data_IF_816238178728
#
_entry.id   IF_816238178728
#
_cell.length_a   1.000
_cell.length_b   1.000
_cell.length_c   1.000
_cell.angle_alpha   90.00
_cell.angle_beta   90.00
_cell.angle_gamma   90.00
#
_symmetry.space_group_name_H-M   'P 1'
#
loop_
_entity.id
_entity.type
_entity.pdbx_description
1 polymer ?
#
# COMPACT_ATOMS: atom_id res chain seq x y z
N UNK A 1 -25.73 10.29 -33.94
CA UNK A 1 -25.22 9.25 -33.91
C UNK A 1 -23.73 8.74 -33.55
N UNK A 2 -23.34 9.95 -33.24
CA UNK A 2 -21.73 9.77 -32.63
C UNK A 2 -20.78 10.35 -31.53
N UNK A 3 -21.78 10.69 -30.34
CA UNK A 3 -21.24 11.19 -29.24
C UNK A 3 -21.02 9.59 -28.12
N UNK A 4 -21.67 8.58 -28.21
CA UNK A 4 -21.16 7.28 -27.69
C UNK A 4 -20.12 6.56 -27.82
N UNK A 5 -19.69 6.70 -29.56
CA UNK A 5 -18.11 6.42 -29.42
C UNK A 5 -17.02 6.48 -28.57
N UNK A 6 -16.94 8.05 -28.52
CA UNK A 6 -16.23 8.63 -27.93
C UNK A 6 -16.16 8.21 -26.32
N UNK A 7 -17.19 7.96 -25.91
CA UNK A 7 -16.99 7.95 -24.38
C UNK A 7 -16.58 6.09 -24.19
N UNK A 8 -17.17 5.65 -24.73
CA UNK A 8 -16.44 3.72 -25.04
C UNK A 8 -14.83 3.97 -25.14
N UNK A 9 -14.46 4.34 -25.85
CA UNK A 9 -13.38 4.71 -26.16
C UNK A 9 -12.39 5.15 -25.01
N UNK A 10 -12.71 6.45 -24.45
CA UNK A 10 -12.14 7.11 -23.14
C UNK A 10 -12.32 5.92 -21.56
N UNK A 11 -13.51 5.13 -22.16
CA UNK A 11 -13.50 4.76 -20.72
C UNK A 11 -12.48 2.83 -20.94
N UNK A 12 -12.28 3.06 -22.25
CA UNK A 12 -11.24 1.78 -22.58
C UNK A 12 -9.83 1.76 -22.56
N UNK A 13 -9.31 3.07 -22.90
CA UNK A 13 -8.22 3.79 -22.46
C UNK A 13 -8.01 3.64 -20.96
N UNK A 14 -8.65 4.07 -20.22
CA UNK A 14 -8.68 4.82 -18.79
C UNK A 14 -8.49 3.15 -17.96
N UNK A 15 -9.43 2.36 -18.54
CA UNK A 15 -9.60 0.80 -18.00
C UNK A 15 -8.06 -0.22 -18.54
N UNK A 16 -7.72 0.05 -20.08
CA UNK A 16 -6.78 0.07 -20.21
C UNK A 16 -5.16 0.13 -19.33
N UNK A 17 -5.18 1.54 -18.97
CA UNK A 17 -3.74 1.88 -17.81
C UNK A 17 -3.74 1.00 -16.68
N UNK A 18 -5.37 0.80 -16.31
CA UNK A 18 -5.25 0.20 -15.01
C UNK A 18 -5.12 -1.67 -14.95
N UNK A 19 -5.27 -1.92 -16.61
CA UNK A 19 -4.95 -3.23 -16.91
C UNK A 19 -3.63 -3.72 -17.56
N UNK A 20 -2.80 -2.60 -17.93
CA UNK A 20 -1.40 -2.77 -17.89
C UNK A 20 -0.41 -2.95 -16.58
N UNK A 21 -1.39 -2.52 -15.35
CA UNK A 21 -0.54 -2.94 -14.01
C UNK A 21 -0.88 -4.69 -14.15
N UNK A 22 -2.00 -5.23 -14.55
CA UNK A 22 -2.40 -6.72 -14.20
C UNK A 22 -1.72 -7.65 -15.37
N UNK A 23 -1.29 -7.08 -16.71
CA UNK A 23 -1.01 -7.96 -17.60
C UNK A 23 0.18 -8.58 -17.88
N UNK A 24 1.21 -8.61 -16.46
CA UNK A 24 1.85 -9.66 -16.25
C UNK A 24 1.49 -11.13 -16.42
N UNK A 25 1.45 -11.48 -17.41
CA UNK A 25 1.25 -13.04 -17.66
C UNK A 25 1.27 -14.16 -16.70
N UNK A 26 0.55 -15.31 -16.72
CA UNK A 26 0.53 -16.53 -16.21
C UNK A 26 0.56 -16.38 -14.65
N UNK A 27 -0.21 -15.92 -14.04
CA UNK A 27 -0.54 -15.76 -12.49
C UNK A 27 -1.50 -17.11 -12.71
N UNK A 28 -1.03 -17.35 -11.95
CA UNK A 28 -1.66 -19.42 -11.12
C UNK A 28 -3.12 -18.66 -10.67
N UNK A 29 -4.18 -19.87 -10.64
CA UNK A 29 -5.13 -19.77 -9.76
C UNK A 29 -5.16 -19.67 -8.42
N UNK A 30 -4.81 -19.23 -7.01
CA UNK A 30 -5.72 -17.98 -6.55
C UNK A 30 -5.07 -16.27 -6.98
N UNK A 31 -4.08 -16.25 -7.19
CA UNK A 31 -3.59 -14.52 -7.55
C UNK A 31 -4.57 -14.35 -8.31
N UNK A 32 -5.11 -14.49 -9.46
CA UNK A 32 -6.00 -14.04 -10.23
C UNK A 32 -7.01 -12.96 -9.95
N UNK A 33 -7.62 -13.41 -8.60
CA UNK A 33 -8.30 -13.19 -7.63
C UNK A 33 -7.99 -12.31 -6.81
N UNK A 34 -7.21 -12.45 -6.17
CA UNK A 34 -6.55 -11.32 -5.45
C UNK A 34 -6.41 -10.13 -6.23
N UNK A 35 -5.87 -10.36 -7.73
CA UNK A 35 -5.32 -8.98 -8.42
C UNK A 35 -7.03 -8.06 -8.96
N UNK A 36 -8.14 -9.15 -9.04
CA UNK A 36 -9.16 -9.00 -9.70
C UNK A 36 -10.26 -7.88 -8.18
N UNK A 37 -9.56 -8.77 -7.24
CA UNK A 37 -10.73 -7.71 -6.07
C UNK A 37 -10.07 -6.12 -5.71
N UNK A 38 -7.96 -6.15 -5.92
CA UNK A 38 -7.39 -4.98 -5.79
C UNK A 38 -8.00 -4.22 -7.19
N UNK A 39 -8.16 -5.01 -7.91
CA UNK A 39 -8.39 -3.86 -9.39
C UNK A 39 -10.00 -3.47 -8.84
N UNK A 40 -10.93 -4.55 -8.54
CA UNK A 40 -12.77 -3.37 -8.90
C UNK A 40 -12.48 -2.67 -7.18
N UNK A 41 -11.84 -2.51 -6.45
CA UNK A 41 -11.16 -1.36 -5.71
C UNK A 41 -10.99 -0.49 -6.01
N UNK A 42 -10.08 -0.42 -6.90
CA UNK A 42 -8.90 1.12 -7.24
C UNK A 42 -10.25 1.65 -8.33
N UNK A 43 -11.10 0.71 -9.12
CA UNK A 43 -12.05 1.28 -9.89
C UNK A 43 -13.20 1.89 -9.15
N UNK A 44 -13.63 1.27 -7.81
CA UNK A 44 -14.40 2.32 -7.03
C UNK A 44 -14.31 3.59 -6.76
N UNK A 45 -13.02 3.19 -6.32
CA UNK A 45 -12.46 5.21 -6.10
C UNK A 45 -11.46 5.87 -7.10
N UNK A 46 -11.84 5.61 -8.52
CA UNK A 46 -11.05 5.98 -9.70
C UNK A 46 -10.96 7.68 -9.77
N UNK A 47 -12.29 8.08 -9.56
CA UNK A 47 -12.24 9.24 -10.00
C UNK A 47 -11.40 10.37 -9.09
N UNK A 48 -11.14 9.82 -8.03
CA UNK A 48 -10.37 10.28 -7.05
C UNK A 48 -8.52 10.28 -7.13
N UNK A 49 -8.46 9.39 -7.69
CA UNK A 49 -6.94 8.99 -8.61
C UNK A 49 -5.77 10.21 -8.61
N UNK A 50 -5.06 11.05 -7.88
CA UNK A 50 -4.27 11.82 -7.75
C UNK A 50 -2.77 11.79 -8.35
N UNK A 51 -1.91 10.25 -7.65
CA UNK A 51 -1.08 9.58 -8.83
C UNK A 51 -0.62 8.22 -8.55
N UNK A 52 0.26 8.12 -8.96
CA UNK A 52 0.84 6.47 -8.93
C UNK A 52 2.37 6.33 -8.84
N UNK A 53 2.85 5.86 -7.95
CA UNK A 53 4.19 5.79 -8.01
C UNK A 53 4.65 3.92 -8.04
N UNK A 54 5.99 3.60 -8.89
CA UNK A 54 6.18 2.31 -8.86
C UNK A 54 7.32 2.17 -8.40
N UNK A 55 7.87 0.96 -7.57
CA UNK A 55 9.59 0.63 -7.93
C UNK A 55 9.99 -0.69 -7.54
N UNK A 56 10.92 -0.80 -7.70
CA UNK A 56 11.17 -2.81 -7.54
C UNK A 56 11.96 -2.41 -6.36
N UNK A 57 12.05 -3.38 -5.38
CA UNK A 57 12.90 -3.16 -4.25
C UNK A 57 14.11 -4.41 -3.93
N UNK A 58 14.63 -4.94 -3.77
CA UNK A 58 15.80 -5.73 -3.78
C UNK A 58 15.55 -6.18 -2.52
N UNK A 59 14.14 -6.88 -1.92
CA UNK A 59 13.82 -6.87 -0.44
C UNK A 59 12.68 -7.65 -0.44
N UNK A 60 13.01 -8.80 0.27
CA UNK A 60 11.05 -9.94 0.32
C UNK A 60 10.34 -9.44 0.52
N UNK A 61 9.32 -9.45 -0.14
CA UNK A 61 7.93 -8.72 -0.40
C UNK A 61 7.19 -8.87 1.27
N UNK A 62 7.24 -10.22 2.10
CA UNK A 62 7.03 -10.32 3.27
C UNK A 62 7.48 -9.17 4.69
N UNK A 63 8.83 -8.44 4.05
CA UNK A 63 9.57 -7.13 5.10
C UNK A 63 8.62 -6.39 4.61
N UNK A 64 8.01 -5.70 3.60
CA UNK A 64 7.25 -4.82 3.29
C UNK A 64 5.72 -4.62 3.95
N UNK A 65 4.91 -6.19 3.41
CA UNK A 65 4.01 -6.55 4.16
C UNK A 65 4.07 -6.31 6.13
N UNK A 66 5.43 -6.82 6.43
CA UNK A 66 5.43 -7.03 7.56
C UNK A 66 5.38 -5.35 8.29
N UNK A 67 6.10 -4.30 7.72
CA UNK A 67 6.43 -3.29 7.83
C UNK A 67 5.35 -2.16 7.61
N UNK A 68 4.33 -2.44 6.43
CA UNK A 68 2.89 -1.68 6.29
C UNK A 68 1.82 -2.32 7.29
N UNK A 69 1.76 -3.20 8.05
CA UNK A 69 0.84 -3.86 8.73
C UNK A 69 1.56 -3.66 9.97
N UNK A 70 2.72 -3.12 10.53
CA UNK A 70 3.00 -3.05 12.17
C UNK A 70 2.60 -1.61 12.27
N UNK A 71 1.76 -0.85 13.04
CA UNK A 71 1.38 0.58 13.40
C UNK A 71 2.52 1.05 13.69
N UNK A 72 3.46 0.45 14.82
CA UNK A 72 4.22 1.38 16.05
C UNK A 72 5.64 2.23 14.61
N UNK A 73 5.80 1.43 13.20
CA UNK A 73 6.57 1.94 12.32
C UNK A 73 6.24 3.28 12.22
N UNK A 74 4.92 3.99 11.91
CA UNK A 74 4.57 5.14 11.72
C UNK A 74 5.16 6.23 12.91
N UNK A 75 5.02 5.66 14.14
CA UNK A 75 6.04 6.59 14.92
C UNK A 75 7.38 6.65 14.67
N UNK A 76 8.21 5.48 14.48
CA UNK A 76 9.51 5.32 15.10
C UNK A 76 10.37 5.96 13.13
N UNK A 77 9.70 5.35 12.13
CA UNK A 77 10.39 5.48 11.16
C UNK A 77 9.95 6.87 10.05
N UNK A 78 8.83 7.57 10.47
CA UNK A 78 8.93 8.99 9.85
C UNK A 78 9.27 9.91 10.34
N UNK A 79 9.95 10.04 10.94
CA UNK A 79 10.78 11.50 11.97
C UNK A 79 10.55 12.58 10.65
N UNK A 80 10.72 12.86 9.47
CA UNK A 80 10.62 13.76 8.49
C UNK A 80 8.82 14.07 8.00
N UNK A 81 8.69 13.17 7.28
CA UNK A 81 7.10 12.89 6.45
C UNK A 81 5.94 13.22 7.69
N UNK A 82 6.30 12.25 8.84
CA UNK A 82 4.77 12.69 9.67
C UNK A 82 5.58 13.07 10.72
N UNK A 83 6.47 13.91 11.11
CA UNK A 83 7.38 14.63 11.98
C UNK A 83 6.28 14.89 13.82
N UNK A 84 6.79 13.97 14.14
CA UNK A 84 5.85 13.74 15.87
C UNK A 84 4.93 13.34 15.60
N UNK A 85 4.03 12.46 14.76
CA UNK A 85 3.26 11.62 14.80
C UNK A 85 3.06 10.73 15.75
N UNK A 86 1.74 10.42 16.87
CA UNK A 86 1.57 9.32 17.36
C UNK A 86 0.68 8.49 17.27
N UNK A 87 1.04 6.87 17.38
CA UNK A 87 0.23 6.09 17.18
C UNK A 87 -0.35 5.94 18.74
N UNK A 88 -1.71 6.16 18.95
CA UNK A 88 -2.77 6.04 20.09
C UNK A 88 -3.49 4.36 20.15
N UNK A 89 -4.28 4.56 20.89
CA UNK A 89 -5.27 2.81 20.97
C UNK A 89 -5.80 2.66 19.76
N UNK A 90 -5.85 1.39 19.39
CA UNK A 90 -6.70 0.71 18.39
C UNK A 90 -7.96 0.72 19.20
N UNK A 91 -8.61 0.95 18.52
CA UNK A 91 -10.38 1.61 18.43
C UNK A 91 -11.35 0.13 18.25
N UNK A 92 -11.16 -0.46 16.79
CA UNK A 92 -11.94 -1.33 16.36
C UNK A 92 -10.67 -2.30 15.52
N UNK A 93 -11.00 -3.65 15.42
CA UNK A 93 -10.91 -4.76 14.75
C UNK A 93 -11.62 -5.51 13.92
N UNK A 94 -11.82 -5.38 12.74
CA UNK A 94 -12.62 -6.42 11.72
C UNK A 94 -11.99 -7.08 10.47
N UNK A 95 -12.08 -8.50 11.31
CA UNK A 95 -11.90 -9.62 10.44
C UNK A 95 -12.95 -10.21 9.06
N UNK A 96 -12.52 -10.10 8.55
CA UNK A 96 -12.92 -10.86 6.97
C UNK A 96 -12.40 -12.42 6.67
N UNK A 97 -12.95 -12.61 5.49
CA UNK A 97 -12.32 -14.06 4.46
C UNK A 97 -11.28 -14.34 4.28
N UNK A 98 -10.63 -13.17 3.50
CA UNK A 98 -9.49 -12.93 3.08
C UNK A 98 -8.28 -11.67 3.97
N UNK A 99 -8.58 -11.11 4.80
CA UNK A 99 -8.00 -9.93 5.41
C UNK A 99 -8.72 -9.60 6.48
N UNK A 100 -8.68 -8.16 6.75
CA UNK A 100 -9.67 -7.49 7.80
C UNK A 100 -9.27 -5.82 7.64
N UNK A 101 -9.90 -5.03 8.76
CA UNK A 101 -9.12 -3.84 8.63
C UNK A 101 -8.94 -3.48 10.66
N UNK A 102 -8.41 -2.63 10.30
CA UNK A 102 -8.13 -2.04 12.10
C UNK A 102 -8.33 -0.32 12.13
N UNK A 103 -9.18 -0.14 13.16
CA UNK A 103 -9.16 1.66 13.10
C UNK A 103 -8.16 2.12 14.50
N UNK A 104 -7.53 2.65 14.40
CA UNK A 104 -6.41 3.49 15.50
C UNK A 104 -6.52 5.11 15.88
N UNK A 105 -5.99 5.66 16.77
CA UNK A 105 -6.30 6.95 17.05
C UNK A 105 -4.87 7.39 16.32
N UNK A 106 -4.59 8.59 15.63
CA UNK A 106 -3.23 8.93 15.73
C UNK A 106 -3.55 10.57 16.07
N UNK A 107 -2.44 10.84 17.07
CA UNK A 107 -1.87 12.44 17.12
C UNK A 107 -0.64 13.06 16.51
N UNK A 108 -0.77 14.49 16.27
CA UNK A 108 0.08 15.27 15.86
C UNK A 108 0.56 16.05 16.98
N UNK A 109 1.72 15.51 17.49
CA UNK A 109 2.21 16.61 18.95
C UNK A 109 2.69 17.75 18.34
N UNK A 110 3.29 18.39 16.95
CA UNK A 110 4.10 19.11 17.17
C UNK A 110 3.38 20.26 15.98
N UNK A 111 3.49 21.54 16.32
CA UNK A 111 2.74 22.76 15.81
C UNK A 111 2.40 23.08 14.77
N UNK A 112 3.89 22.98 14.38
CA UNK A 112 4.52 23.14 12.94
C UNK A 112 4.33 21.79 11.94
N UNK A 113 3.96 20.51 12.12
CA UNK A 113 3.77 19.66 11.50
C UNK A 113 3.02 20.38 10.32
N UNK A 114 2.68 19.87 9.16
CA UNK A 114 2.57 20.21 8.01
C UNK A 114 0.71 19.52 7.76
N UNK A 115 1.22 18.17 7.97
CA UNK A 115 -0.16 17.82 7.94
C UNK A 115 -1.58 18.34 8.79
N UNK A 116 -1.21 19.25 9.34
CA UNK A 116 -1.90 19.89 10.62
C UNK A 116 -2.73 20.94 9.52
N UNK A 117 -2.21 20.98 8.33
CA UNK A 117 -3.07 21.84 7.70
C UNK A 117 -4.30 21.15 6.72
N UNK A 118 -4.33 19.90 7.37
CA UNK A 118 -5.04 19.42 6.08
C UNK A 118 -5.86 18.53 6.94
N UNK A 119 -5.66 18.06 8.40
CA UNK A 119 -6.07 16.90 9.37
C UNK A 119 -6.22 17.71 11.10
N UNK A 120 -7.51 17.05 11.51
CA UNK A 120 -7.66 17.23 13.04
C UNK A 120 -6.16 16.94 13.39
N UNK A 121 -5.81 17.39 14.85
CA UNK A 121 -4.50 17.25 15.52
C UNK A 121 -4.59 15.20 15.87
N UNK A 122 -5.93 15.09 16.43
CA UNK A 122 -6.25 14.04 16.83
C UNK A 122 -7.57 13.41 15.76
N UNK A 123 -6.77 12.25 14.74
CA UNK A 123 -7.77 11.85 14.11
C UNK A 123 -8.00 9.95 13.99
N UNK A 124 -8.81 9.26 13.93
CA UNK A 124 -8.65 7.94 13.42
C UNK A 124 -8.86 7.80 12.09
N UNK A 125 -7.50 6.76 12.08
CA UNK A 125 -7.03 6.12 10.37
C UNK A 125 -7.70 4.39 11.18
N UNK A 126 -8.15 4.69 9.36
CA UNK A 126 -8.39 3.13 9.07
C UNK A 126 -7.23 2.31 8.10
N UNK A 127 -6.91 1.08 8.40
CA UNK A 127 -5.68 0.34 7.73
C UNK A 127 -6.49 -0.63 7.61
N UNK A 128 -6.79 -1.21 6.39
CA UNK A 128 -7.30 -2.51 5.58
C UNK A 128 -6.40 -3.39 5.03
N UNK A 129 -6.29 -4.60 5.15
CA UNK A 129 -5.75 -5.57 4.56
C UNK A 129 -6.89 -5.96 3.45
N UNK A 130 -6.68 -5.78 2.14
CA UNK A 130 -7.69 -6.39 1.12
C UNK A 130 -7.59 -7.62 0.88
N UNK A 131 -6.07 -7.96 0.36
CA UNK A 131 -5.61 -9.43 -0.57
C UNK A 131 -4.04 -9.41 0.17
N UNK A 132 -3.67 -10.38 -0.24
CA UNK A 132 -2.16 -10.83 0.91
C UNK A 132 -1.02 -9.42 0.09
N UNK A 133 -1.84 -9.17 -0.84
CA UNK A 133 -0.66 -8.35 -1.42
C UNK A 133 -1.38 -6.63 -1.69
N UNK A 134 -2.35 -6.20 -1.05
CA UNK A 134 -2.90 -4.89 -0.94
C UNK A 134 -3.51 -4.56 0.15
N UNK A 135 -3.11 -3.55 0.82
CA UNK A 135 -2.92 -2.80 1.89
C UNK A 135 -3.86 -1.55 1.69
N UNK A 136 -4.54 -1.11 2.03
CA UNK A 136 -5.07 0.82 2.10
C UNK A 136 -4.80 0.87 3.81
N UNK A 137 -4.89 2.61 3.45
CA UNK A 137 -4.77 3.02 4.29
C UNK A 137 -5.53 4.53 4.23
N UNK A 138 -6.29 4.46 5.05
CA UNK A 138 -7.64 5.80 5.28
C UNK A 138 -7.54 6.37 5.86
N UNK A 139 -7.14 7.99 5.24
CA UNK A 139 -6.65 9.08 6.43
C UNK A 139 -7.85 10.21 6.59
N UNK A 140 -8.55 10.38 7.37
CA UNK A 140 -9.75 10.88 7.32
C UNK A 140 -8.85 12.60 7.48
N UNK A 141 -9.41 13.68 6.58
CA UNK A 141 -8.71 15.19 6.96
C UNK A 141 -10.11 15.81 7.00
N UNK A 142 -10.19 17.90 6.88
CA UNK A 142 -11.08 18.45 7.04
C UNK A 142 -12.03 18.27 6.49
N UNK A 143 -13.45 18.22 6.27
CA UNK A 143 -14.26 18.65 6.16
C UNK A 143 -15.20 17.22 5.34
N UNK A 144 -14.49 15.81 6.56
CA UNK A 144 -15.56 14.84 5.84
C UNK A 144 -14.43 13.89 4.98
N UNK A 145 -13.71 14.43 4.19
CA UNK A 145 -13.35 14.06 2.64
C UNK A 145 -12.03 13.58 3.62
N UNK A 146 -11.03 12.24 2.63
CA UNK A 146 -10.23 11.27 2.98
C UNK A 146 -9.31 11.61 1.62
N UNK A 147 -7.87 11.01 2.04
CA UNK A 147 -7.07 10.12 1.56
C UNK A 147 -6.88 9.31 1.66
N UNK A 148 -6.81 8.30 0.94
CA UNK A 148 -6.61 6.67 0.66
C UNK A 148 -5.28 6.20 -0.36
N UNK A 149 -4.75 5.71 0.68
CA UNK A 149 -3.59 5.21 -0.05
C UNK A 149 -3.09 3.64 -0.30
N UNK A 150 -3.61 2.97 -1.41
CA UNK A 150 -3.59 1.86 -1.82
C UNK A 150 -1.94 1.46 -2.11
N UNK A 151 -1.33 0.97 -1.24
CA UNK A 151 0.20 -0.12 -1.37
C UNK A 151 -0.28 -1.61 -1.95
N UNK A 152 0.28 -1.77 -3.55
CA UNK A 152 0.58 -3.18 -3.87
C UNK A 152 1.69 -3.49 -4.11
N UNK A 153 2.05 -4.86 -2.92
CA UNK A 153 3.18 -4.98 -2.74
C UNK A 153 3.44 -6.68 -3.88
N UNK A 154 4.00 -6.67 -4.82
CA UNK A 154 3.71 -8.04 -5.85
C UNK A 154 5.34 -8.88 -5.83
N UNK A 155 5.28 -9.69 -5.06
CA UNK A 155 6.83 -10.75 -4.91
C UNK A 155 7.32 -10.71 -6.47
N UNK A 156 8.69 -10.27 -6.59
CA UNK A 156 9.40 -10.79 -8.08
C UNK A 156 10.11 -12.28 -7.21
N UNK A 157 10.26 -13.26 -7.18
CA UNK A 157 10.54 -14.16 -6.53
C UNK A 157 10.93 -14.24 -5.09
N UNK A 158 11.87 -14.49 -4.04
CA UNK A 158 12.04 -14.82 -2.79
C UNK A 158 12.67 -13.63 -2.32
N UNK A 159 13.29 -12.62 -3.22
CA UNK A 159 14.21 -11.63 -2.55
C UNK A 159 14.35 -9.97 -2.76
N UNK A 160 13.16 -10.19 -4.12
CA UNK A 160 12.65 -8.54 -4.48
C UNK A 160 11.19 -8.86 -4.76
N UNK A 161 10.29 -7.28 -4.60
CA UNK A 161 9.04 -7.08 -4.61
C UNK A 161 8.87 -5.85 -5.71
N UNK A 162 8.22 -5.71 -6.19
CA UNK A 162 7.62 -4.47 -6.71
C UNK A 162 6.65 -3.82 -6.34
N UNK A 163 6.53 -2.61 -5.34
CA UNK A 163 6.10 -1.72 -4.63
C UNK A 163 5.16 -0.70 -6.03
N UNK A 164 4.21 -0.59 -5.86
CA UNK A 164 3.00 0.40 -6.29
C UNK A 164 2.12 1.08 -5.17
N UNK A 165 2.73 2.10 -5.24
CA UNK A 165 1.55 3.30 -4.13
C UNK A 165 0.82 4.02 -5.23
N UNK A 166 -0.57 4.16 -5.16
CA UNK A 166 -1.42 4.80 -5.52
C UNK A 166 -2.32 5.75 -4.50
N UNK A 167 -2.42 6.77 -4.96
CA UNK A 167 -3.07 7.82 -4.00
C UNK A 167 -3.78 8.34 -4.53
N UNK A 168 -5.68 8.46 -3.38
CA UNK A 168 -6.57 9.08 -4.16
C UNK A 168 -7.09 10.09 -3.07
N UNK A 169 -7.69 11.09 -3.20
CA UNK A 169 -8.05 12.19 -2.67
C UNK A 169 -9.53 13.01 -3.33
N UNK A 170 -10.29 13.56 -2.31
CA UNK A 170 -11.17 14.50 -2.63
C UNK A 170 -11.15 15.40 -2.42
N UNK A 171 -9.56 15.81 -1.98
CA UNK A 171 -9.00 17.35 -1.19
C UNK A 171 -9.63 18.13 -2.64
N UNK A 172 -10.12 19.73 -2.79
CA UNK A 172 -9.90 20.61 -3.95
C UNK A 172 -8.61 21.35 -3.86
N UNK A 173 -7.97 21.10 -4.38
CA UNK A 173 -6.61 22.13 -4.35
C UNK A 173 -5.87 22.11 -6.01
N UNK A 174 -5.53 22.91 -6.53
CA UNK A 174 -5.03 23.10 -7.86
C UNK A 174 -4.00 21.70 -8.57
N UNK A 175 -4.63 20.84 -9.19
CA UNK A 175 -3.87 19.31 -9.30
C UNK A 175 -3.19 19.23 -9.53
N UNK A 176 -1.93 19.73 -9.94
CA UNK A 176 -0.61 19.99 -10.59
C UNK A 176 0.06 20.08 -8.90
N UNK A 177 -0.41 21.53 -8.26
CA UNK A 177 0.53 21.25 -7.14
C UNK A 177 0.19 20.13 -5.92
N UNK A 178 -1.01 19.78 -6.21
CA UNK A 178 -1.14 18.71 -5.11
C UNK A 178 -1.02 17.40 -5.51
N UNK A 179 -0.46 17.02 -7.02
CA UNK A 179 0.44 15.64 -7.37
C UNK A 179 1.67 16.02 -7.05
N UNK A 180 2.43 17.11 -7.02
CA UNK A 180 4.12 17.42 -6.72
C UNK A 180 4.20 17.21 -5.17
N UNK A 181 3.37 18.02 -4.59
CA UNK A 181 3.30 17.67 -2.79
C UNK A 181 3.15 16.28 -2.85
N UNK A 182 1.83 15.34 -3.19
CA UNK A 182 1.68 13.78 -3.12
C UNK A 182 2.73 13.07 -3.60
N UNK A 183 3.62 13.42 -4.69
CA UNK A 183 4.48 12.59 -5.17
C UNK A 183 5.81 12.93 -4.03
N UNK A 184 6.17 14.18 -3.55
CA UNK A 184 7.05 14.30 -2.51
C UNK A 184 7.26 13.36 -1.32
N UNK A 185 5.67 13.66 -0.95
CA UNK A 185 5.63 12.99 0.36
C UNK A 185 5.53 11.21 0.11
N UNK A 186 5.18 11.05 -0.80
CA UNK A 186 5.11 9.48 -1.16
C UNK A 186 6.88 8.85 -1.09
N UNK A 187 7.51 10.00 -2.35
CA UNK A 187 9.17 9.54 -2.05
C UNK A 187 9.68 9.46 -0.38
N UNK A 188 9.91 10.48 0.34
CA UNK A 188 10.02 10.88 1.44
C UNK A 188 10.17 9.62 1.94
N UNK A 189 8.50 9.63 2.45
CA UNK A 189 8.07 7.86 3.14
C UNK A 189 8.75 6.82 2.89
N UNK A 190 9.13 6.70 1.68
CA UNK A 190 9.54 5.72 1.29
C UNK A 190 10.93 5.80 1.56
N UNK A 191 11.41 6.74 1.45
CA UNK A 191 13.33 6.72 1.45
C UNK A 191 13.24 6.87 3.21
N UNK A 192 12.34 7.12 3.90
CA UNK A 192 12.24 7.15 5.36
C UNK A 192 12.26 5.65 6.00
N UNK A 193 11.63 4.14 5.13
CA UNK A 193 11.47 3.23 5.27
C UNK A 193 12.77 2.40 4.66
N UNK A 194 13.70 2.38 3.35
CA UNK A 194 14.14 2.03 3.04
C UNK A 194 15.61 1.06 4.41
N UNK A 195 16.13 2.18 5.34
CA UNK A 195 16.74 1.49 6.39
C UNK A 195 16.19 0.50 7.29
N UNK A 196 14.74 1.09 7.49
CA UNK A 196 14.01 -0.38 7.98
C UNK A 196 13.99 -1.27 7.66
N UNK A 197 13.69 -1.53 6.20
CA UNK A 197 13.33 -2.45 5.56
C UNK A 197 14.41 -3.48 5.17
N UNK A 198 15.54 -2.90 4.58
CA UNK A 198 16.71 -3.69 4.75
C UNK A 198 17.53 -4.04 6.41
N UNK A 199 17.08 -3.65 7.24
CA UNK A 199 17.57 -4.12 8.41
C UNK A 199 16.40 -5.39 8.89
N UNK A 200 15.10 -4.71 8.18
CA UNK A 200 13.72 -6.72 8.24
C UNK A 200 14.69 -7.55 7.63
N UNK A 201 15.06 -7.05 5.99
CA UNK A 201 15.50 -8.31 5.04
C UNK A 201 16.96 -8.99 5.62
N UNK A 202 17.55 -8.21 6.40
CA UNK A 202 18.89 -8.77 7.18
C UNK A 202 18.89 -9.75 8.15
N UNK A 203 17.41 -9.60 8.88
CA UNK A 203 17.05 -10.05 10.34
C UNK A 203 16.74 -11.01 9.53
N UNK A 204 16.04 -12.42 10.74
CA UNK A 204 15.19 -13.65 10.60
C UNK A 204 14.06 -12.94 10.95
N UNK A 205 12.89 -12.90 9.55
CA UNK A 205 12.04 -12.33 9.85
C UNK A 205 10.93 -13.70 9.98
N UNK A 206 10.95 -15.03 9.85
CA UNK A 206 10.66 -16.04 10.15
C UNK A 206 10.32 -16.25 11.67
N UNK A 207 11.50 -15.71 12.37
CA UNK A 207 11.56 -15.97 13.86
C UNK A 207 10.39 -14.60 14.45
N UNK A 208 10.60 -13.38 13.41
CA UNK A 208 9.49 -12.44 14.16
C UNK A 208 7.97 -13.16 13.32
N UNK A 209 7.96 -13.45 13.00
CA UNK A 209 6.70 -13.89 12.18
C UNK A 209 6.32 -14.95 12.90
N UNK A 210 6.70 -15.83 13.66
CA UNK A 210 6.61 -16.79 14.82
C UNK A 210 6.09 -16.40 16.31
N UNK A 211 7.21 -15.49 16.62
CA UNK A 211 6.95 -14.66 17.57
C UNK A 211 5.53 -13.51 17.52
N UNK A 212 5.15 -13.31 16.25
CA UNK A 212 3.98 -12.17 16.23
C UNK A 212 2.50 -13.42 16.63
N UNK A 213 2.76 -14.97 16.47
CA UNK A 213 1.40 -15.57 16.90
C UNK A 213 1.52 -15.40 18.86
N UNK A 214 2.26 -15.24 19.41
CA UNK A 214 2.33 -14.87 20.76
C UNK A 214 2.21 -13.84 21.63
N UNK A 215 2.12 -12.45 20.41
CA UNK A 215 2.47 -11.31 20.87
C UNK A 215 0.89 -10.42 21.01
N UNK A 216 0.69 -10.15 22.76
CA UNK A 216 -0.52 -9.16 22.37
C UNK A 216 -0.86 -7.94 22.09
N UNK A 217 0.65 -7.35 21.41
CA UNK A 217 0.50 -5.95 21.20
C UNK A 217 -0.40 -5.56 19.87
N UNK A 218 -1.19 -4.69 20.32
CA UNK A 218 -3.05 -3.98 19.79
C UNK A 218 -2.54 -3.46 18.33
N UNK A 219 -0.70 -3.07 18.18
CA UNK A 219 -0.22 -2.51 17.04
C UNK A 219 0.16 -3.13 15.86
N UNK A 220 0.23 -4.80 16.21
CA UNK A 220 0.32 -5.74 15.33
C UNK A 220 -0.41 -6.45 14.67
N UNK A 221 -2.14 -6.92 15.33
CA UNK A 221 -3.39 -7.23 15.15
C UNK A 221 -3.67 -7.78 13.75
N UNK A 222 -3.54 -6.56 12.83
CA UNK A 222 -3.62 -6.34 11.31
C UNK A 222 -2.38 -8.00 10.84
N UNK A 223 -1.48 -7.60 11.36
CA UNK A 223 -0.25 -8.44 10.96
C UNK A 223 -0.51 -9.85 11.43
N UNK A 224 -0.80 -10.09 12.57
CA UNK A 224 -1.28 -11.24 13.06
C UNK A 224 -3.10 -12.10 12.45
N UNK A 225 -3.35 -11.05 12.01
CA UNK A 225 -4.09 -11.96 11.18
C UNK A 225 -3.91 -12.05 9.55
N UNK A 226 -3.16 -11.29 9.31
CA UNK A 226 -2.34 -11.72 7.92
C UNK A 226 -1.85 -13.15 8.11
N UNK A 227 -1.15 -13.35 9.36
CA UNK A 227 -0.16 -14.86 9.37
C UNK A 227 -1.52 -15.74 9.21
N UNK A 228 -2.37 -15.42 10.04
CA UNK A 228 -3.61 -16.33 10.52
C UNK A 228 -3.82 -17.05 8.89
N UNK A 229 -3.87 -16.22 7.91
CA UNK A 229 -4.86 -16.57 7.01
C UNK A 229 -3.41 -16.80 5.65
N UNK A 230 -2.53 -16.72 5.89
CA UNK A 230 -1.31 -16.65 4.86
C UNK A 230 -0.21 -17.58 5.55
N UNK A 231 -0.08 -17.68 6.72
CA UNK A 231 1.50 -17.90 7.22
C UNK A 231 1.60 -19.42 6.74
N UNK A 232 0.72 -20.33 6.54
CA UNK A 232 1.01 -21.47 6.09
C UNK A 232 1.63 -21.80 4.19
N UNK A 233 1.36 -20.34 3.64
CA UNK A 233 1.71 -20.60 2.29
C UNK A 233 3.25 -19.49 2.38
N UNK A 234 3.48 -18.75 3.43
CA UNK A 234 4.67 -18.19 3.27
C UNK A 234 6.12 -19.22 3.46
N UNK A 235 5.86 -20.25 3.69
CA UNK A 235 7.22 -21.54 3.60
C UNK A 235 7.20 -21.88 2.11
N UNK A 236 6.19 -21.61 1.20
CA UNK A 236 6.12 -22.08 -0.37
C UNK A 236 7.40 -20.89 -1.14
N UNK A 237 7.90 -21.80 -1.80
CA UNK A 237 8.70 -20.79 -2.64
C UNK A 237 7.32 -19.76 -3.88
N UNK A 238 6.80 -19.28 -3.22
CA UNK A 238 6.00 -18.31 -4.97
C UNK A 238 7.00 -17.69 -5.68
N UNK A 239 7.19 -19.13 -6.60
CA UNK A 239 7.30 -18.77 -8.16
C UNK A 239 5.86 -18.10 -8.81
N UNK A 240 5.92 -16.40 -8.84
CA UNK A 240 5.52 -16.10 -9.80
C UNK A 240 6.38 -16.38 -10.93
N UNK A 241 5.85 -17.01 -11.82
CA UNK A 241 6.82 -17.56 -12.97
C UNK A 241 7.72 -16.41 -13.60
N UNK A 242 9.10 -17.44 -13.70
CA UNK A 242 10.40 -16.28 -13.72
C UNK A 242 9.72 -15.52 -14.96
N UNK A 243 9.46 -13.83 -14.81
CA UNK A 243 10.09 -13.78 -16.27
C UNK A 243 11.10 -12.78 -16.45
N UNK A 244 11.85 -13.43 -17.21
CA UNK A 244 12.81 -13.75 -18.12
C UNK A 244 12.46 -12.59 -18.23
N UNK A 245 13.58 -11.37 -18.02
CA UNK A 245 13.40 -9.78 -18.53
C UNK A 245 14.57 -9.85 -20.04
N UNK A 246 13.94 -10.25 -20.85
CA UNK A 246 14.68 -9.99 -22.66
C UNK A 246 14.90 -8.36 -22.62
N UNK A 247 16.64 -8.07 -22.52
CA UNK A 247 16.85 -7.33 -22.57
C UNK A 247 16.08 -6.64 -24.04
N UNK A 248 15.44 -5.31 -24.35
CA UNK A 248 14.95 -4.83 -25.14
C UNK A 248 15.93 -4.35 -26.08
N UNK A 249 16.35 -5.16 -27.12
CA UNK A 249 17.57 -4.42 -28.38
C UNK A 249 17.24 -2.75 -28.70
N UNK A 250 18.10 -2.36 -28.25
CA UNK A 250 18.28 -1.25 -29.07
C UNK A 250 18.47 -1.05 -30.22
N UNK A 251 17.09 -0.98 -31.17
CA UNK A 251 16.99 -0.87 -32.48
C UNK A 251 17.27 0.71 -32.91
N UNK A 252 18.11 0.87 -33.05
CA UNK A 252 18.83 2.10 -34.18
C UNK A 252 18.15 2.68 -34.98
N UNK A 253 17.52 4.37 -34.87
CA UNK A 253 17.01 4.74 -36.25
C UNK A 253 17.36 6.63 -35.62
#
# INVERSE_FOLDING_TARGET
>A
MTTTNLEIESLNVKSMSTLKYYQLSSVTPPHSDYLRRTAARMSQIQEYHKISQEYILPIPYLCQIYHLLNLKHLEQVHGLSLNGLKVGSVSQLEATKIGGSVKFKTSLNKPLNILRMWRQPVVEVELTLHTPYTIELSIPIYKGRKINIIFNVLPLGNTAHKLFIDIYSDLVFPKPIMQMFLHCAACVTLFEDLPYLHKLANGNLHRRVKSTKGSNRDTMQLFKRYVELYGSSLDQPHSLGAVELQPISAHSY
#
